data_IF_858659447548
#
_entry.id   IF_858659447548
#
_cell.length_a   1.000
_cell.length_b   1.000
_cell.length_c   1.000
_cell.angle_alpha   90.00
_cell.angle_beta   90.00
_cell.angle_gamma   90.00
#
_symmetry.space_group_name_H-M   'P 1'
#
loop_
_entity.id
_entity.type
_entity.pdbx_description
1 polymer ?
#
# COMPACT_ATOMS: atom_id res chain seq x y z
N UNK A 1 16.99 3.29 -20.05
CA UNK A 1 16.33 2.01 -19.36
C UNK A 1 17.00 1.89 -17.75
N UNK A 2 18.38 1.84 -18.08
CA UNK A 2 18.86 1.73 -16.58
C UNK A 2 18.69 2.64 -15.59
N UNK A 3 18.73 4.18 -15.79
CA UNK A 3 18.51 5.13 -14.95
C UNK A 3 16.97 4.80 -14.17
N UNK A 4 16.16 4.63 -15.21
CA UNK A 4 14.43 4.84 -14.55
C UNK A 4 14.98 3.42 -13.35
N UNK A 5 15.38 2.61 -12.97
CA UNK A 5 15.27 1.20 -12.26
C UNK A 5 16.31 2.25 -11.58
N UNK A 6 17.57 2.50 -11.44
CA UNK A 6 18.45 3.24 -10.55
C UNK A 6 17.88 4.15 -9.43
N UNK A 7 17.48 5.47 -10.29
CA UNK A 7 16.84 6.40 -9.65
C UNK A 7 15.97 5.97 -8.36
N UNK A 8 14.73 4.78 -9.08
CA UNK A 8 13.76 4.62 -8.05
C UNK A 8 14.26 4.01 -6.91
N UNK A 9 15.53 3.17 -7.12
CA UNK A 9 16.09 2.45 -6.29
C UNK A 9 16.48 3.06 -4.92
N UNK A 10 17.65 4.30 -5.60
CA UNK A 10 18.69 5.51 -4.42
C UNK A 10 17.51 5.88 -4.30
N UNK A 11 15.93 6.43 -4.62
CA UNK A 11 15.46 7.20 -3.76
C UNK A 11 14.97 6.36 -2.48
N UNK A 12 14.35 5.08 -2.78
CA UNK A 12 13.44 4.29 -1.66
C UNK A 12 14.66 3.56 -0.83
N UNK A 13 15.65 2.94 -1.08
CA UNK A 13 16.45 2.09 -0.38
C UNK A 13 17.23 2.76 1.24
N UNK A 14 17.89 4.09 0.59
CA UNK A 14 18.27 4.29 2.09
C UNK A 14 17.29 5.10 3.06
N UNK A 15 16.34 5.23 3.42
CA UNK A 15 15.85 5.21 4.24
C UNK A 15 14.79 4.07 5.15
N UNK A 16 14.92 3.07 4.29
CA UNK A 16 14.21 1.83 4.38
C UNK A 16 15.10 1.33 5.09
N UNK A 17 16.73 1.07 3.98
CA UNK A 17 17.69 0.87 5.67
C UNK A 17 18.26 1.31 6.51
N UNK A 18 17.76 2.40 6.93
CA UNK A 18 18.15 2.89 8.03
C UNK A 18 16.92 2.31 9.03
N UNK A 19 16.02 2.18 8.96
CA UNK A 19 14.39 1.67 9.60
C UNK A 19 14.72 -0.06 9.85
N UNK A 20 15.33 -0.60 9.21
CA UNK A 20 15.76 -1.86 9.04
C UNK A 20 16.87 -2.04 10.44
N UNK A 21 17.75 -0.47 10.24
CA UNK A 21 18.96 -1.07 11.27
C UNK A 21 18.33 -0.43 12.64
N UNK A 22 17.85 1.14 12.42
CA UNK A 22 17.19 1.00 13.61
C UNK A 22 16.11 -0.31 14.54
N UNK A 23 15.33 -1.11 13.79
CA UNK A 23 14.91 -2.01 14.04
C UNK A 23 15.70 -3.23 14.61
N UNK A 24 17.14 -3.12 14.04
CA UNK A 24 17.74 -4.24 14.62
C UNK A 24 18.74 -3.65 16.10
N UNK A 25 18.96 -2.42 16.11
CA UNK A 25 20.09 -2.35 16.57
C UNK A 25 19.24 -1.34 17.97
N UNK A 26 17.96 -0.67 17.63
CA UNK A 26 17.31 0.15 18.54
C UNK A 26 16.49 -0.28 19.48
N UNK A 27 15.33 -0.98 18.44
CA UNK A 27 14.02 -1.66 19.30
C UNK A 27 13.95 -2.43 20.16
N UNK A 28 15.14 -3.70 20.39
CA UNK A 28 15.57 -4.11 21.92
C UNK A 28 15.08 -2.86 23.14
N UNK A 29 15.57 -1.92 22.96
CA UNK A 29 15.74 -0.94 24.06
C UNK A 29 14.37 -0.06 24.38
N UNK A 30 13.14 -0.25 23.37
CA UNK A 30 11.84 0.64 22.99
C UNK A 30 11.08 0.57 24.36
N UNK A 31 11.83 -1.15 25.44
CA UNK A 31 10.72 -1.15 26.28
C UNK A 31 11.06 -2.46 27.24
N UNK A 32 9.95 -2.39 28.29
CA UNK A 32 10.32 -4.02 29.57
C UNK A 32 8.70 -3.65 29.78
N UNK A 33 7.59 -4.16 28.92
CA UNK A 33 6.36 -4.13 29.21
C UNK A 33 6.40 -5.61 28.86
N UNK A 34 4.92 -6.06 29.44
CA UNK A 34 4.59 -7.49 29.51
C UNK A 34 4.55 -8.12 28.54
N UNK A 35 4.07 -7.42 27.49
CA UNK A 35 4.24 -7.87 25.69
C UNK A 35 5.17 -7.83 25.02
N UNK A 36 6.76 -7.07 25.38
CA UNK A 36 7.55 -6.48 25.25
C UNK A 36 8.62 -8.00 24.37
N UNK A 37 8.92 -8.89 23.64
CA UNK A 37 8.67 -9.87 22.43
C UNK A 37 10.59 -9.87 23.30
N UNK A 38 10.95 -10.59 24.26
CA UNK A 38 12.34 -11.05 24.77
C UNK A 38 13.49 -9.63 24.19
N UNK A 39 14.48 -10.22 25.55
CA UNK A 39 15.07 -9.20 25.22
C UNK A 39 15.57 -8.57 23.68
N UNK A 40 15.19 -9.00 22.57
CA UNK A 40 15.74 -9.27 21.10
C UNK A 40 15.09 -8.47 20.38
N UNK A 41 14.23 -7.41 20.96
CA UNK A 41 13.57 -6.44 20.29
C UNK A 41 12.27 -7.02 19.32
N UNK A 42 11.45 -6.19 18.47
CA UNK A 42 10.78 -6.47 17.60
C UNK A 42 10.46 -7.20 16.57
N UNK A 43 11.83 -6.76 15.53
CA UNK A 43 11.52 -7.62 14.45
C UNK A 43 13.27 -7.97 13.96
N UNK A 44 14.44 -7.94 15.41
CA UNK A 44 15.30 -8.40 15.37
C UNK A 44 15.60 -9.42 15.13
N UNK A 45 15.31 -10.67 15.24
CA UNK A 45 15.09 -12.26 15.33
C UNK A 45 15.33 -12.32 13.59
N UNK A 46 14.17 -11.66 12.70
CA UNK A 46 13.73 -11.83 11.78
C UNK A 46 14.70 -11.03 10.78
N UNK A 47 15.12 -9.94 10.93
CA UNK A 47 15.98 -8.81 10.44
C UNK A 47 17.68 -9.17 10.76
N UNK A 48 17.80 -10.32 11.32
CA UNK A 48 19.26 -11.29 11.35
C UNK A 48 19.15 -12.75 10.91
N UNK A 49 17.99 -12.81 10.50
CA UNK A 49 17.66 -14.28 9.77
C UNK A 49 18.78 -14.22 8.07
N UNK A 50 18.73 -14.97 7.74
CA UNK A 50 19.47 -15.68 6.49
C UNK A 50 18.75 -15.01 5.86
N UNK A 51 17.92 -14.82 5.54
CA UNK A 51 16.90 -13.74 4.36
C UNK A 51 16.85 -12.15 4.24
N UNK A 52 17.60 -11.88 5.14
CA UNK A 52 18.01 -10.39 5.04
C UNK A 52 18.19 -9.42 3.29
N UNK A 53 18.88 -10.29 3.14
CA UNK A 53 19.14 -10.10 1.40
C UNK A 53 18.19 -9.69 0.37
N UNK A 54 16.87 -10.63 1.02
CA UNK A 54 15.85 -10.49 0.06
C UNK A 54 14.92 -9.09 0.38
N UNK A 55 15.60 -8.49 1.86
CA UNK A 55 14.51 -7.30 1.73
C UNK A 55 15.51 -6.12 1.11
N UNK A 56 16.97 -6.04 0.70
CA UNK A 56 17.47 -5.35 -0.08
C UNK A 56 17.06 -5.45 -1.58
N UNK A 57 16.86 -6.89 -1.90
CA UNK A 57 16.36 -6.98 -3.70
C UNK A 57 15.02 -6.97 -3.54
N UNK A 58 14.05 -6.38 -2.32
CA UNK A 58 12.51 -6.31 -2.98
C UNK A 58 12.03 -7.08 -3.14
N UNK A 59 12.44 -8.74 -2.76
CA UNK A 59 11.84 -10.38 -3.39
C UNK A 59 11.53 -11.03 -2.11
N UNK A 60 11.44 -10.09 -0.49
CA UNK A 60 11.07 -11.21 0.50
C UNK A 60 9.75 -11.62 0.47
N UNK A 61 8.91 -10.68 0.11
CA UNK A 61 7.33 -11.57 0.05
C UNK A 61 7.20 -12.47 -1.09
N UNK A 62 8.28 -13.21 -1.99
CA UNK A 62 8.31 -14.20 -3.06
C UNK A 62 9.19 -15.12 -2.55
N UNK A 63 10.71 -14.60 -1.89
CA UNK A 63 11.33 -16.18 -1.44
C UNK A 63 10.71 -16.81 -0.39
N UNK A 64 10.72 -16.03 1.13
CA UNK A 64 10.53 -16.20 2.29
C UNK A 64 9.60 -15.24 3.12
N UNK A 65 7.90 -15.30 2.85
CA UNK A 65 7.12 -13.50 3.36
C UNK A 65 7.73 -14.11 4.81
N UNK A 66 7.14 -15.43 5.79
CA UNK A 66 7.53 -15.52 6.97
C UNK A 66 8.71 -15.17 7.57
N UNK A 67 10.29 -14.78 6.83
CA UNK A 67 11.21 -14.04 7.62
C UNK A 67 11.53 -12.23 6.64
N UNK A 68 10.38 -12.04 6.27
CA UNK A 68 10.79 -10.34 5.92
C UNK A 68 11.27 -9.96 6.95
N UNK A 69 12.46 -9.22 7.24
CA UNK A 69 12.80 -8.62 8.19
C UNK A 69 11.61 -7.05 8.57
N UNK A 70 11.27 -6.38 7.72
CA UNK A 70 9.92 -5.86 8.51
C UNK A 70 9.29 -5.99 7.26
N UNK A 71 7.66 -6.30 8.74
CA UNK A 71 6.26 -7.01 8.06
C UNK A 71 5.95 -5.60 6.87
N UNK A 72 5.71 -4.63 7.13
CA UNK A 72 5.52 -3.84 6.07
C UNK A 72 5.80 -3.40 4.88
N UNK A 73 7.28 -4.11 4.90
CA UNK A 73 8.07 -4.20 3.83
C UNK A 73 7.37 -4.62 2.81
N UNK A 74 6.41 -5.92 2.81
CA UNK A 74 5.71 -6.28 1.65
C UNK A 74 5.68 -5.84 0.99
N UNK A 75 4.70 -4.13 0.92
CA UNK A 75 3.94 -3.65 0.21
C UNK A 75 5.37 -2.84 -0.48
N UNK A 76 6.49 -2.37 -0.19
CA UNK A 76 8.08 -1.49 -0.84
C UNK A 76 8.15 -3.11 -1.85
N UNK A 77 8.45 -3.91 -1.38
CA UNK A 77 8.38 -5.02 -2.31
C UNK A 77 7.69 -5.08 -3.58
N UNK A 78 6.39 -5.15 -3.48
CA UNK A 78 5.54 -5.14 -4.26
C UNK A 78 6.02 -4.26 -5.30
N UNK A 79 5.27 -2.79 -4.60
CA UNK A 79 6.13 -1.71 -5.73
C UNK A 79 7.22 -2.10 -6.18
N UNK A 80 8.30 -2.09 -6.14
CA UNK A 80 9.49 -1.80 -6.59
C UNK A 80 9.15 -2.98 -7.90
N UNK A 81 8.85 -4.65 -7.36
CA UNK A 81 8.34 -5.36 -8.45
C UNK A 81 7.37 -4.93 -9.39
N UNK A 82 6.59 -4.07 -9.41
CA UNK A 82 5.48 -3.59 -10.48
C UNK A 82 6.18 -2.82 -11.10
N UNK A 83 7.38 -1.58 -10.27
CA UNK A 83 8.41 -1.05 -11.88
C UNK A 83 9.29 -1.46 -12.03
N UNK A 84 9.37 -2.83 -11.96
CA UNK A 84 10.32 -3.65 -12.50
C UNK A 84 9.84 -4.09 -14.08
N UNK A 85 8.10 -4.22 -13.64
CA UNK A 85 7.29 -5.08 -15.18
C UNK A 85 6.72 -3.92 -15.32
N UNK A 86 6.87 -2.67 -15.28
CA UNK A 86 5.89 -1.29 -15.67
C UNK A 86 6.49 -1.03 -17.09
N UNK A 87 7.22 -1.12 -17.84
CA UNK A 87 7.89 -1.03 -19.09
C UNK A 87 6.94 -1.50 -19.97
N UNK A 88 6.66 -2.59 -19.64
CA UNK A 88 6.02 -3.68 -20.48
C UNK A 88 4.84 -2.73 -20.85
N UNK A 89 4.24 -2.18 -20.17
CA UNK A 89 3.25 -1.20 -20.46
C UNK A 89 3.96 -0.03 -20.48
N UNK A 90 4.79 0.79 -20.26
CA UNK A 90 4.84 2.22 -21.06
C UNK A 90 5.59 2.48 -22.18
N UNK A 91 6.83 1.53 -22.13
CA UNK A 91 7.51 1.28 -23.71
C UNK A 91 6.55 1.21 -24.94
N UNK A 92 5.15 0.46 -24.93
CA UNK A 92 4.37 0.92 -25.90
C UNK A 92 3.38 2.16 -26.01
N UNK A 93 3.25 2.38 -24.90
CA UNK A 93 2.71 4.31 -24.48
C UNK A 93 3.75 4.90 -24.77
N UNK A 94 5.03 4.82 -24.76
CA UNK A 94 5.78 6.34 -25.28
C UNK A 94 5.65 6.07 -27.11
N UNK A 95 6.22 4.50 -27.52
CA UNK A 95 6.26 4.25 -29.37
C UNK A 95 4.37 4.69 -29.80
N UNK A 96 3.95 5.23 -29.44
CA UNK A 96 2.42 5.36 -30.06
C UNK A 96 1.83 4.03 -29.96
N UNK A 97 2.04 3.12 -29.45
CA UNK A 97 1.66 1.21 -29.64
C UNK A 97 0.43 1.60 -28.38
N UNK A 98 -0.27 2.70 -28.77
CA UNK A 98 -1.88 2.78 -27.26
C UNK A 98 -2.50 1.35 -26.82
N UNK A 99 -2.76 0.77 -28.05
CA UNK A 99 -3.86 -0.29 -27.64
C UNK A 99 -2.84 -1.54 -26.69
N UNK A 100 -1.85 -1.76 -27.65
CA UNK A 100 -0.76 -2.75 -27.00
C UNK A 100 -0.65 -2.31 -25.17
N UNK A 101 -0.28 -1.06 -25.07
CA UNK A 101 0.21 -0.72 -23.66
C UNK A 101 -1.55 -0.85 -22.35
N UNK A 102 -2.45 -0.66 -23.19
CA UNK A 102 -3.71 -0.84 -22.31
C UNK A 102 -3.91 -2.38 -22.37
N UNK A 103 -3.61 -3.17 -23.50
CA UNK A 103 -4.04 -4.44 -23.19
C UNK A 103 -3.07 -5.02 -22.28
N UNK A 104 -1.96 -4.84 -22.01
CA UNK A 104 -0.65 -5.10 -21.35
C UNK A 104 -1.12 -4.90 -19.68
N UNK A 105 -1.53 -3.60 -19.55
CA UNK A 105 -2.48 -2.99 -18.21
C UNK A 105 -3.86 -3.84 -17.92
N UNK A 106 -4.77 -4.32 -18.82
CA UNK A 106 -6.11 -5.18 -18.53
C UNK A 106 -5.35 -6.41 -18.31
N UNK A 107 -4.34 -7.17 -19.06
CA UNK A 107 -3.83 -8.74 -18.55
C UNK A 107 -3.48 -8.11 -17.16
N UNK A 108 -2.82 -7.69 -16.36
CA UNK A 108 -2.60 -7.49 -14.97
C UNK A 108 -3.46 -7.47 -14.07
N UNK A 109 -4.58 -6.53 -14.58
CA UNK A 109 -5.86 -6.76 -13.91
C UNK A 109 -6.46 -7.82 -13.72
N UNK A 110 -6.17 -8.83 -14.99
CA UNK A 110 -7.06 -10.43 -15.07
C UNK A 110 -6.41 -11.10 -14.08
N UNK A 111 -4.84 -10.85 -14.05
CA UNK A 111 -4.22 -12.02 -13.60
C UNK A 111 -4.40 -11.57 -12.08
N UNK A 112 -4.53 -10.59 -11.71
CA UNK A 112 -4.91 -10.49 -10.41
C UNK A 112 -6.19 -10.67 -9.99
N UNK A 113 -6.77 -10.76 -10.30
CA UNK A 113 -8.24 -11.02 -10.47
C UNK A 113 -8.57 -12.99 -10.39
N UNK A 114 -7.77 -13.61 -11.11
CA UNK A 114 -7.27 -14.77 -11.39
C UNK A 114 -6.93 -15.56 -10.11
N UNK A 115 -5.68 -14.80 -9.91
CA UNK A 115 -5.03 -15.61 -8.90
C UNK A 115 -5.68 -15.30 -7.71
N UNK A 116 -6.33 -14.22 -7.51
CA UNK A 116 -7.42 -14.11 -5.84
C UNK A 116 -8.00 -15.34 -6.07
N UNK A 117 -9.14 -15.38 -7.33
CA UNK A 117 -10.28 -16.50 -7.50
C UNK A 117 -9.83 -17.78 -7.30
N UNK A 118 -9.03 -18.16 -7.97
CA UNK A 118 -8.16 -19.11 -8.07
C UNK A 118 -7.31 -19.86 -6.76
N UNK A 119 -6.88 -18.95 -5.82
CA UNK A 119 -6.53 -19.19 -4.10
C UNK A 119 -7.79 -19.12 -3.79
N UNK A 120 -9.07 -18.47 -3.37
CA UNK A 120 -10.00 -18.74 -2.95
C UNK A 120 -10.69 -20.16 -3.38
N UNK A 121 -10.94 -20.80 -4.75
CA UNK A 121 -10.97 -21.74 -5.05
C UNK A 121 -10.62 -23.21 -4.35
N UNK A 122 -9.13 -22.57 -4.57
CA UNK A 122 -8.17 -24.04 -3.44
C UNK A 122 -8.56 -24.03 -2.17
N UNK A 123 -8.40 -22.59 -1.56
CA UNK A 123 -8.89 -22.46 0.03
C UNK A 123 -9.99 -22.06 0.35
N UNK A 124 -11.54 -23.35 0.37
CA UNK A 124 -12.60 -22.73 0.61
C UNK A 124 -12.54 -22.03 2.11
N UNK A 125 -11.85 -22.77 2.73
CA UNK A 125 -12.63 -22.38 4.60
C UNK A 125 -11.80 -20.98 4.41
N UNK A 126 -11.30 -20.02 3.92
CA UNK A 126 -10.68 -18.92 3.64
C UNK A 126 -12.15 -18.15 4.08
N UNK A 127 -13.38 -18.76 3.39
CA UNK A 127 -14.60 -18.41 2.70
C UNK A 127 -15.31 -18.94 3.87
N UNK A 128 -15.48 -19.87 3.89
CA UNK A 128 -16.82 -20.54 4.01
C UNK A 128 -17.24 -20.25 6.17
N UNK A 129 -16.52 -18.96 6.45
CA UNK A 129 -17.37 -18.45 7.46
C UNK A 129 -16.82 -19.63 8.82
N UNK A 130 -15.77 -20.32 8.94
CA UNK A 130 -15.20 -21.20 9.51
C UNK A 130 -14.02 -20.29 10.84
N UNK A 131 -13.83 -19.54 10.08
CA UNK A 131 -13.31 -18.39 10.95
C UNK A 131 -13.65 -17.37 10.85
N UNK A 132 -13.60 -16.61 12.33
CA UNK A 132 -14.05 -15.26 12.39
C UNK A 132 -13.64 -14.20 12.10
N UNK A 133 -13.99 -13.00 11.25
CA UNK A 133 -13.27 -11.95 10.26
C UNK A 133 -12.04 -11.67 10.90
N UNK A 134 -11.87 -11.42 11.80
CA UNK A 134 -10.33 -11.33 12.41
C UNK A 134 -9.47 -11.96 12.32
N UNK A 135 -9.69 -13.72 12.56
CA UNK A 135 -8.71 -14.86 11.98
C UNK A 135 -8.93 -15.13 10.94
N UNK A 136 -9.50 -14.96 10.07
CA UNK A 136 -9.49 -15.14 8.17
C UNK A 136 -8.48 -14.08 7.59
N UNK A 137 -8.11 -12.67 8.36
CA UNK A 137 -7.52 -11.76 7.63
C UNK A 137 -6.14 -12.07 8.38
N UNK A 138 -6.22 -12.70 9.84
CA UNK A 138 -4.49 -13.11 10.34
C UNK A 138 -4.31 -14.46 10.00
N UNK A 139 -4.92 -15.59 9.23
CA UNK A 139 -4.47 -16.80 8.76
C UNK A 139 -3.27 -16.47 7.66
N UNK A 140 -2.71 -16.94 8.15
CA UNK A 140 -0.86 -17.28 7.80
C UNK A 140 -1.24 -17.94 6.06
N UNK A 141 -2.03 -18.23 5.67
CA UNK A 141 -2.22 -18.71 4.60
C UNK A 141 -2.78 -17.78 3.55
N UNK A 142 -3.39 -16.98 4.37
CA UNK A 142 -4.59 -16.04 3.26
C UNK A 142 -3.37 -15.12 3.66
N UNK A 143 -2.40 -14.61 4.30
CA UNK A 143 -1.32 -13.77 4.39
C UNK A 143 -0.28 -14.05 3.32
N UNK A 144 0.07 -15.02 3.26
CA UNK A 144 1.01 -15.80 2.40
C UNK A 144 0.53 -16.03 0.71
N UNK A 145 -0.74 -16.24 0.56
CA UNK A 145 -1.29 -16.21 -0.86
C UNK A 145 -2.06 -15.81 -1.42
N UNK A 146 -2.65 -14.66 -0.40
CA UNK A 146 -3.61 -13.21 -1.07
C UNK A 146 -2.89 -11.92 -1.13
N UNK A 147 -1.98 -12.03 0.34
CA UNK A 147 -1.64 -10.09 0.94
C UNK A 147 -0.57 -9.90 0.81
N UNK A 148 0.60 -10.75 0.61
CA UNK A 148 1.92 -10.15 0.18
C UNK A 148 2.04 -11.16 -1.43
N UNK A 149 1.28 -11.57 -2.16
CA UNK A 149 2.25 -12.06 -3.22
C UNK A 149 1.59 -10.67 -3.99
N UNK A 150 2.12 -10.32 -5.33
CA UNK A 150 2.50 -9.12 -6.24
C UNK A 150 1.40 -9.52 -7.25
N UNK A 151 0.95 -10.68 -7.60
CA UNK A 151 0.25 -10.93 -8.40
C UNK A 151 -0.99 -10.60 -8.29
N UNK A 152 -1.46 -10.99 -6.95
CA UNK A 152 -2.72 -10.50 -6.45
C UNK A 152 -3.21 -8.95 -5.63
N UNK A 153 -2.11 -8.28 -6.25
CA UNK A 153 -1.77 -6.84 -5.84
C UNK A 153 -1.71 -6.03 -6.75
N UNK A 154 -1.25 -6.18 -7.90
CA UNK A 154 -0.79 -5.41 -9.40
C UNK A 154 -1.57 -4.37 -9.92
N UNK A 155 -3.56 -5.22 -9.39
CA UNK A 155 -4.39 -4.48 -10.31
C UNK A 155 -4.55 -3.19 -9.90
N UNK A 156 -3.90 -1.94 -8.91
CA UNK A 156 -4.31 -1.12 -8.51
C UNK A 156 -3.46 -0.24 -9.67
N UNK A 157 -2.20 -0.87 -9.37
CA UNK A 157 -0.75 -0.13 -10.27
C UNK A 157 -0.95 -0.30 -11.85
N UNK A 158 -1.71 -1.17 -12.30
CA UNK A 158 -1.91 -1.48 -13.54
C UNK A 158 -3.23 -0.22 -14.18
N UNK A 159 -3.96 -0.14 -13.17
CA UNK A 159 -5.08 0.50 -13.56
C UNK A 159 -4.62 2.22 -13.15
N UNK A 160 -4.15 3.10 -12.24
CA UNK A 160 -2.72 3.85 -12.24
C UNK A 160 -2.27 3.86 -13.86
N UNK A 161 -1.34 3.35 -14.15
CA UNK A 161 -0.89 3.54 -15.34
C UNK A 161 -1.28 3.69 -16.39
N UNK A 162 -2.73 2.77 -16.80
CA UNK A 162 -3.57 3.34 -17.55
C UNK A 162 -4.30 5.01 -17.72
N UNK A 163 -4.36 5.05 -16.34
CA UNK A 163 -5.24 6.44 -16.13
C UNK A 163 -4.38 7.34 -16.48
N UNK A 164 -2.86 7.47 -15.70
CA UNK A 164 -1.69 8.01 -16.00
C UNK A 164 -1.30 8.11 -17.88
N UNK A 165 -1.53 7.49 -18.71
CA UNK A 165 -1.63 7.40 -20.05
C UNK A 165 -2.48 8.10 -20.54
N UNK A 166 -3.68 7.88 -20.04
CA UNK A 166 -5.49 8.93 -20.37
C UNK A 166 -5.04 10.14 -20.06
N UNK A 167 -4.74 10.81 -19.00
CA UNK A 167 -4.19 12.52 -18.22
C UNK A 167 -3.33 12.44 -19.52
N UNK A 168 -2.38 11.91 -19.82
CA UNK A 168 -1.32 12.13 -20.48
C UNK A 168 -1.63 12.85 -21.85
N UNK A 169 -2.30 12.26 -22.40
CA UNK A 169 -2.67 12.10 -23.65
C UNK A 169 -4.26 12.99 -24.21
N UNK A 170 -4.53 13.54 -22.91
CA UNK A 170 -6.06 14.12 -22.90
C UNK A 170 -5.94 15.29 -22.61
N UNK A 171 -4.08 15.56 -21.44
CA UNK A 171 -4.12 17.11 -21.58
C UNK A 171 -4.79 18.06 -20.19
N UNK A 172 -4.88 19.04 -20.04
CA UNK A 172 -5.35 19.64 -19.07
C UNK A 172 -6.89 20.41 -19.37
N UNK A 173 -7.36 20.10 -20.73
CA UNK A 173 -8.29 20.38 -21.35
C UNK A 173 -9.54 19.82 -21.75
N UNK A 174 -9.86 18.54 -21.08
CA UNK A 174 -10.92 17.98 -21.68
C UNK A 174 -12.35 17.66 -21.55
N UNK A 175 -13.44 19.13 -22.09
CA UNK A 175 -14.32 19.94 -21.40
C UNK A 175 -15.38 17.82 -21.00
N UNK A 176 -15.33 17.35 -20.11
CA UNK A 176 -16.48 16.74 -20.07
C UNK A 176 -17.88 16.85 -20.02
N UNK A 177 -18.97 16.24 -20.39
CA UNK A 177 -20.58 16.91 -20.55
C UNK A 177 -21.08 16.78 -18.87
N UNK A 178 -21.65 17.39 -18.31
CA UNK A 178 -21.82 17.44 -17.43
C UNK A 178 -22.51 16.02 -16.84
N UNK A 179 -23.37 15.37 -17.19
CA UNK A 179 -23.97 14.13 -17.33
C UNK A 179 -22.91 12.94 -17.21
N UNK A 180 -22.07 13.03 -17.76
CA UNK A 180 -20.57 12.29 -17.42
C UNK A 180 -19.85 12.26 -16.09
N UNK A 181 -19.84 14.00 -16.10
CA UNK A 181 -19.12 13.87 -14.56
C UNK A 181 -20.15 13.50 -13.57
N UNK A 182 -21.40 14.25 -13.51
CA UNK A 182 -22.22 13.32 -12.45
C UNK A 182 -22.45 12.05 -12.43
N UNK A 183 -22.49 11.55 -13.50
CA UNK A 183 -23.01 9.93 -13.53
C UNK A 183 -21.25 9.08 -12.98
N UNK A 184 -20.39 9.49 -13.17
CA UNK A 184 -19.29 9.05 -13.01
C UNK A 184 -18.27 9.21 -11.82
N UNK A 185 -19.04 9.86 -11.17
CA UNK A 185 -18.24 10.69 -9.82
C UNK A 185 -19.29 9.77 -9.11
N UNK A 186 -20.63 9.84 -8.93
CA UNK A 186 -21.70 9.10 -8.15
C UNK A 186 -21.33 7.78 -8.31
N UNK A 187 -21.12 6.67 -9.12
CA UNK A 187 -20.67 5.74 -9.82
C UNK A 187 -19.45 5.37 -8.78
N UNK A 188 -18.34 6.46 -8.78
CA UNK A 188 -16.79 6.28 -7.85
C UNK A 188 -17.28 6.46 -6.76
N UNK A 189 -18.47 7.46 -5.78
CA UNK A 189 -18.52 7.08 -5.08
C UNK A 189 -19.53 5.96 -4.19
N UNK A 190 -19.85 5.22 -4.76
CA UNK A 190 -20.60 4.10 -4.66
C UNK A 190 -19.93 3.07 -4.30
N UNK A 191 -19.01 3.09 -5.82
CA UNK A 191 -17.86 2.06 -5.40
C UNK A 191 -17.32 1.87 -3.92
N UNK A 192 -16.68 3.37 -3.99
CA UNK A 192 -15.90 3.77 -2.73
C UNK A 192 -16.36 3.14 -1.38
N UNK A 193 -17.88 3.96 -1.54
CA UNK A 193 -19.06 3.47 0.02
C UNK A 193 -19.09 2.04 0.29
N UNK A 194 -19.51 1.29 -1.28
CA UNK A 194 -19.83 -0.14 -0.88
C UNK A 194 -18.77 -0.56 -0.41
N UNK A 195 -17.11 -0.59 -1.13
CA UNK A 195 -15.89 -0.91 -0.69
C UNK A 195 -15.48 -1.18 1.28
N UNK A 196 -15.80 0.57 1.68
CA UNK A 196 -15.78 0.65 3.07
C UNK A 196 -16.72 -0.08 3.82
N UNK A 197 -17.95 -0.49 3.44
CA UNK A 197 -19.01 -0.27 4.23
C UNK A 197 -19.16 -2.07 4.17
N UNK A 198 -19.09 -2.88 3.21
CA UNK A 198 -19.04 -4.59 3.13
C UNK A 198 -17.94 -4.92 4.19
N UNK A 199 -17.14 -4.09 4.29
CA UNK A 199 -16.00 -4.51 5.45
C UNK A 199 -16.31 -4.42 6.52
N UNK A 200 -17.06 -3.52 6.80
CA UNK A 200 -17.66 -3.00 8.26
C UNK A 200 -19.25 -3.58 8.63
N UNK A 201 -19.92 -4.57 7.18
CA UNK A 201 -20.84 -5.06 7.68
C UNK A 201 -20.34 -6.80 8.05
N UNK A 202 -19.16 -7.04 7.38
CA UNK A 202 -18.90 -8.69 7.41
C UNK A 202 -17.78 -8.55 9.21
N UNK A 203 -17.48 -7.57 9.65
CA UNK A 203 -17.06 -7.38 10.79
C UNK A 203 -18.18 -7.01 12.11
N UNK A 204 -19.51 -6.66 11.83
CA UNK A 204 -20.50 -7.09 12.54
C UNK A 204 -21.34 -8.03 12.74
N UNK A 205 -21.51 -8.40 11.48
CA UNK A 205 -22.53 -9.57 11.32
C UNK A 205 -22.20 -10.57 11.98
N UNK A 206 -22.39 -11.13 12.95
CA UNK A 206 -22.24 -12.57 14.04
C UNK A 206 -21.80 -13.92 12.56
N UNK A 207 -22.36 -14.29 11.81
CA UNK A 207 -21.98 -15.31 11.06
C UNK A 207 -21.08 -14.75 9.86
N UNK A 208 -20.28 -13.50 9.95
CA UNK A 208 -20.11 -12.99 8.89
C UNK A 208 -20.84 -12.57 7.47
N UNK A 209 -20.48 -12.08 6.39
CA UNK A 209 -20.65 -11.80 4.89
C UNK A 209 -21.15 -13.65 4.39
N UNK A 210 -22.06 -13.62 2.98
CA UNK A 210 -22.07 -14.88 2.59
C UNK A 210 -20.55 -15.20 1.67
N UNK A 211 -20.08 -16.46 1.63
CA UNK A 211 -19.41 -16.59 1.23
C UNK A 211 -18.95 -16.29 -0.21
N UNK A 212 -20.10 -16.11 -1.16
CA UNK A 212 -20.03 -15.15 -2.53
C UNK A 212 -20.32 -14.03 -2.50
N UNK A 213 -20.37 -13.19 -1.55
CA UNK A 213 -20.04 -11.84 -0.60
C UNK A 213 -18.29 -11.48 -0.95
N UNK A 214 -17.99 -12.47 0.20
CA UNK A 214 -16.71 -12.22 0.47
C UNK A 214 -15.86 -12.93 -0.36
N UNK A 215 -15.90 -13.75 -1.57
CA UNK A 215 -15.23 -13.86 -2.48
C UNK A 215 -15.24 -12.65 -3.37
N UNK A 216 -16.69 -12.68 -4.43
CA UNK A 216 -16.51 -10.81 -4.93
C UNK A 216 -15.94 -9.47 -4.53
N UNK A 217 -15.63 -9.70 -2.87
CA UNK A 217 -15.45 -8.15 -2.69
C UNK A 217 -13.69 -8.84 -2.26
N UNK A 218 -12.96 -9.69 -2.34
CA UNK A 218 -11.53 -9.86 -2.48
C UNK A 218 -11.04 -9.65 -3.73
N UNK A 219 -12.24 -10.31 -4.54
CA UNK A 219 -11.74 -10.19 -5.96
C UNK A 219 -11.76 -8.96 -6.87
N UNK A 220 -12.69 -8.09 -5.97
CA UNK A 220 -12.86 -6.85 -6.94
C UNK A 220 -12.69 -5.51 -6.52
N UNK A 221 -12.81 -5.51 -4.64
CA UNK A 221 -12.52 -4.45 -4.30
C UNK A 221 -11.54 -3.56 -4.56
N UNK A 222 -10.49 -4.09 -4.77
CA UNK A 222 -8.84 -3.39 -5.18
C UNK A 222 -9.49 -2.98 -6.53
N UNK A 223 -9.15 -3.34 -7.86
CA UNK A 223 -9.48 -3.00 -8.70
C UNK A 223 -10.84 -1.89 -9.02
N UNK A 224 -12.00 -2.37 -8.68
CA UNK A 224 -13.14 -1.03 -8.78
C UNK A 224 -12.67 -0.05 -7.68
N UNK A 225 -11.89 -0.24 -6.04
CA UNK A 225 -11.77 0.95 -5.60
C UNK A 225 -10.69 2.05 -6.63
N UNK A 226 -10.31 1.22 -7.16
CA UNK A 226 -8.59 1.96 -8.15
C UNK A 226 -9.28 2.67 -8.86
N UNK A 227 -10.52 1.89 -9.72
CA UNK A 227 -11.07 2.52 -10.92
C UNK A 227 -11.98 4.19 -10.16
N UNK A 228 -12.49 4.13 -9.02
CA UNK A 228 -12.57 5.30 -8.36
C UNK A 228 -12.43 6.41 -8.00
N UNK A 229 -11.05 6.18 -7.73
CA UNK A 229 -9.84 6.68 -7.32
C UNK A 229 -9.36 7.31 -8.49
N UNK A 230 -9.08 6.87 -9.46
CA UNK A 230 -8.45 6.93 -10.99
C UNK A 230 -9.64 7.65 -11.28
N UNK A 231 -10.69 7.53 -11.58
CA UNK A 231 -11.79 8.88 -11.91
C UNK A 231 -11.39 10.06 -11.03
N UNK A 232 -11.40 9.94 -9.98
CA UNK A 232 -10.97 11.11 -9.03
C UNK A 232 -10.15 11.71 -9.70
N UNK A 233 -9.03 10.97 -9.86
CA UNK A 233 -7.63 11.89 -9.79
C UNK A 233 -7.63 12.61 -11.39
N UNK A 234 -8.29 11.34 -12.38
CA UNK A 234 -8.78 12.44 -14.01
C UNK A 234 -9.01 13.52 -13.64
N UNK A 235 -10.51 13.80 -12.93
CA UNK A 235 -11.09 15.05 -12.60
C UNK A 235 -10.63 16.10 -12.13
N UNK A 236 -9.69 15.84 -11.41
CA UNK A 236 -8.74 16.78 -10.61
C UNK A 236 -7.83 17.19 -11.64
N UNK A 237 -6.91 16.06 -12.61
CA UNK A 237 -6.02 17.04 -13.23
C UNK A 237 -6.64 17.37 -14.40
N UNK A 238 -8.05 17.36 -14.90
CA UNK A 238 -8.41 18.19 -16.18
C UNK A 238 -9.15 19.48 -15.26
N UNK A 239 -8.98 19.82 -14.66
CA UNK A 239 -9.95 21.22 -13.52
C UNK A 239 -11.13 21.07 -13.43
N UNK A 240 -11.75 19.38 -13.66
CA UNK A 240 -12.97 19.09 -13.49
C UNK A 240 -13.16 19.03 -11.94
N UNK A 241 -12.63 18.68 -11.02
CA UNK A 241 -13.04 17.67 -9.39
C UNK A 241 -13.61 18.72 -8.71
N UNK A 242 -13.56 20.04 -9.21
CA UNK A 242 -14.68 20.92 -8.29
C UNK A 242 -13.94 21.28 -6.91
N UNK A 243 -15.00 20.86 -5.71
CA UNK A 243 -14.72 21.46 -4.37
C UNK A 243 -13.47 19.89 -4.05
N UNK A 244 -13.35 19.00 -4.70
CA UNK A 244 -12.50 17.97 -4.40
C UNK A 244 -11.18 18.16 -5.30
N UNK A 245 -10.91 19.17 -5.93
CA UNK A 245 -9.84 19.27 -6.50
C UNK A 245 -8.72 20.66 -5.93
N UNK A 246 -10.36 21.15 -4.82
CA UNK A 246 -9.60 22.54 -3.78
C UNK A 246 -8.87 22.29 -2.68
N UNK A 247 -9.92 21.22 -2.16
CA UNK A 247 -9.32 20.56 -1.25
C UNK A 247 -7.93 19.69 -1.06
N UNK A 248 -7.87 18.78 -2.30
CA UNK A 248 -6.59 17.76 -2.56
C UNK A 248 -5.09 18.76 -2.92
N UNK A 249 -6.03 20.10 -3.35
CA UNK A 249 -4.54 20.75 -3.98
C UNK A 249 -4.54 21.78 -2.78
N UNK A 250 -4.79 21.58 -1.55
CA UNK A 250 -4.50 22.95 -0.70
C UNK A 250 -2.95 22.53 0.21
N UNK A 251 -1.96 23.33 0.08
CA UNK A 251 -0.56 23.48 0.45
C UNK A 251 -0.57 22.85 1.39
N UNK A 252 -0.99 22.53 2.37
CA UNK A 252 -1.15 21.97 4.16
C UNK A 252 -1.01 20.77 3.78
N UNK A 253 -1.11 19.88 2.45
CA UNK A 253 -0.80 18.46 2.49
C UNK A 253 0.62 18.23 1.66
N UNK A 254 0.99 19.44 1.09
CA UNK A 254 2.66 19.42 0.14
C UNK A 254 3.71 18.82 1.91
N UNK A 255 3.69 19.14 3.11
CA UNK A 255 4.39 18.99 3.56
C UNK A 255 4.26 17.60 4.38
N UNK A 256 3.06 17.14 3.98
CA UNK A 256 2.27 15.93 4.62
C UNK A 256 3.04 14.99 3.38
N UNK A 257 2.54 14.88 2.46
CA UNK A 257 3.03 14.28 1.17
C UNK A 257 4.85 13.67 1.26
N UNK A 258 5.42 14.84 1.45
CA UNK A 258 7.14 14.73 1.52
C UNK A 258 7.19 13.43 2.82
N UNK A 259 6.39 13.59 3.89
CA UNK A 259 6.56 12.69 5.22
C UNK A 259 6.46 11.38 4.98
N UNK A 260 5.20 11.23 4.11
CA UNK A 260 4.80 10.03 3.63
C UNK A 260 5.02 8.83 3.70
N UNK A 261 6.29 9.00 2.85
CA UNK A 261 7.20 7.87 3.06
C UNK A 261 7.90 7.11 4.31
N UNK A 262 8.80 8.09 5.02
CA UNK A 262 8.89 7.83 6.12
C UNK A 262 8.26 7.40 6.86
N UNK A 263 6.73 8.05 7.13
CA UNK A 263 5.92 7.71 8.14
C UNK A 263 5.83 6.44 8.27
N UNK A 264 5.25 5.69 6.58
CA UNK A 264 4.76 4.95 6.07
C UNK A 264 6.23 3.49 6.58
N UNK A 265 7.46 3.85 6.82
CA UNK A 265 8.21 2.82 7.02
C UNK A 265 8.38 2.66 9.03
N UNK A 266 8.00 3.54 9.63
CA UNK A 266 8.48 3.82 11.02
C UNK A 266 6.81 3.20 11.64
N UNK A 267 5.39 3.68 11.19
CA UNK A 267 4.46 3.70 11.59
C UNK A 267 4.32 2.36 11.95
N UNK A 268 4.28 0.86 11.19
CA UNK A 268 4.53 -0.36 12.34
C UNK A 268 5.42 -0.48 13.64
N UNK A 269 6.52 -0.31 13.79
CA UNK A 269 7.56 -0.42 14.92
C UNK A 269 6.97 0.79 15.78
N UNK A 270 6.55 2.21 15.79
CA UNK A 270 5.75 2.57 16.37
C UNK A 270 4.56 2.25 17.34
N UNK A 271 3.48 1.50 16.41
CA UNK A 271 2.21 0.88 17.17
C UNK A 271 2.95 -0.29 18.11
N UNK A 272 4.43 -1.36 17.44
CA UNK A 272 4.46 -2.38 18.04
C UNK A 272 4.98 -2.02 19.43
N UNK A 273 5.78 -0.68 19.31
CA UNK A 273 6.19 0.13 21.15
C UNK A 273 5.16 0.03 21.30
N UNK A 274 3.98 0.84 21.18
CA UNK A 274 3.44 1.41 22.16
C UNK A 274 2.62 -0.02 22.60
N UNK A 275 2.35 -1.08 22.34
CA UNK A 275 1.16 -2.26 22.01
C UNK A 275 2.17 -2.85 23.22
N UNK A 276 3.31 -3.32 22.87
CA UNK A 276 4.91 -4.11 23.79
C UNK A 276 4.76 -3.57 25.26
N UNK A 277 4.58 -1.98 25.46
CA UNK A 277 4.63 -1.18 26.58
C UNK A 277 3.72 -1.50 27.37
N UNK A 278 2.63 -1.90 26.80
CA UNK A 278 1.53 -1.78 27.53
C UNK A 278 0.94 -2.78 28.87
N UNK A 279 0.68 -2.02 29.95
CA UNK A 279 0.52 -3.16 31.09
C UNK A 279 -1.03 -3.00 31.59
N UNK A 280 -1.75 -2.38 30.75
CA UNK A 280 -3.38 -2.68 30.72
C UNK A 280 -3.69 -3.35 29.45
N UNK A 281 -5.10 -3.74 29.91
CA UNK A 281 -6.15 -4.19 28.31
C UNK A 281 -5.75 -3.03 28.14
N UNK A 282 -6.51 -3.67 26.45
CA UNK A 282 -7.16 -2.29 25.62
C UNK A 282 -8.57 -2.97 25.46
N UNK A 283 -9.30 -1.77 25.80
CA UNK A 283 -10.92 -1.80 25.63
C UNK A 283 -11.25 -1.15 24.23
N UNK A 284 -11.75 -2.02 23.24
CA UNK A 284 -12.18 -2.14 22.23
C UNK A 284 -13.58 -1.70 22.06
N UNK A 285 -13.31 0.09 22.41
CA UNK A 285 -14.62 1.38 22.04
C UNK A 285 -14.35 2.39 21.29
N UNK A 286 -15.00 2.61 20.50
CA UNK A 286 -14.89 3.27 18.98
C UNK A 286 -14.24 4.49 19.89
N UNK A 287 -14.22 5.60 20.67
CA UNK A 287 -13.47 6.63 21.30
C UNK A 287 -12.17 6.36 21.47
N UNK A 288 -11.71 5.24 22.03
CA UNK A 288 -10.74 4.87 22.79
C UNK A 288 -9.88 4.73 21.27
N UNK A 289 -10.20 4.32 20.40
CA UNK A 289 -9.97 3.19 19.35
C UNK A 289 -9.48 4.79 18.45
N UNK A 290 -9.95 5.71 18.17
CA UNK A 290 -10.37 7.16 17.48
C UNK A 290 -8.96 7.54 18.35
N UNK A 291 -8.65 7.55 19.66
CA UNK A 291 -7.87 8.39 20.42
C UNK A 291 -6.50 7.87 20.00
N UNK A 292 -6.46 6.51 20.50
CA UNK A 292 -5.47 6.26 19.90
C UNK A 292 -5.10 6.43 18.54
N UNK A 293 -5.88 5.95 17.57
CA UNK A 293 -5.69 6.33 15.98
C UNK A 293 -4.65 7.73 15.85
N UNK A 294 -5.50 8.43 16.41
CA UNK A 294 -4.84 10.01 16.17
C UNK A 294 -3.40 10.53 16.97
N UNK A 295 -3.27 9.84 18.01
CA UNK A 295 -2.06 9.52 18.53
C UNK A 295 -0.88 8.95 17.93
N UNK A 296 -1.36 7.79 17.58
CA UNK A 296 -0.36 7.12 16.75
C UNK A 296 0.20 8.06 15.35
N UNK A 297 -0.90 8.79 14.58
CA UNK A 297 -0.47 9.05 13.00
C UNK A 297 0.27 10.28 13.48
N UNK A 298 -0.20 11.48 14.99
CA UNK A 298 0.44 12.23 15.50
C UNK A 298 2.07 12.08 15.72
N UNK A 299 2.07 10.72 16.30
CA UNK A 299 3.70 10.56 16.85
C UNK A 299 4.67 10.05 15.51
N UNK A 300 3.96 9.23 14.52
CA UNK A 300 4.32 8.91 13.33
C UNK A 300 4.71 10.00 12.55
N UNK A 301 3.93 11.06 12.51
CA UNK A 301 4.46 12.04 11.74
C UNK A 301 5.63 13.01 12.41
N UNK A 302 5.61 12.97 13.54
CA UNK A 302 6.68 13.56 14.37
C UNK A 302 8.15 13.03 14.21
N UNK A 303 8.04 11.89 14.05
CA UNK A 303 9.20 10.83 13.91
C UNK A 303 9.75 10.67 12.87
N UNK A 304 8.89 10.84 11.78
CA UNK A 304 8.95 11.06 9.72
C UNK A 304 10.04 12.09 9.85
N UNK A 305 9.48 13.33 10.52
CA UNK A 305 10.24 14.88 10.07
C UNK A 305 11.94 14.22 10.03
N UNK A 306 12.42 13.56 11.62
CA UNK A 306 13.68 13.11 11.81
C UNK A 306 13.93 12.05 10.40
N UNK A 307 13.47 10.85 10.19
CA UNK A 307 13.87 10.37 9.08
C UNK A 307 14.28 10.96 7.91
N UNK A 308 13.45 11.80 7.48
CA UNK A 308 13.30 12.63 6.48
C UNK A 308 14.37 13.86 6.06
N UNK A 309 14.30 14.53 7.73
CA UNK A 309 15.46 15.62 7.33
C UNK A 309 17.09 14.84 6.88
N UNK A 310 17.17 13.82 8.17
CA UNK A 310 18.65 13.55 8.47
C UNK A 310 19.08 12.19 7.39
N UNK A 311 17.84 11.42 6.81
CA UNK A 311 18.15 10.34 5.88
C UNK A 311 17.47 10.58 4.31
N UNK A 312 16.42 11.07 4.27
CA UNK A 312 16.13 10.93 2.68
C UNK A 312 16.44 12.29 2.00
N UNK A 313 16.62 13.33 2.45
CA UNK A 313 16.87 14.53 2.08
C UNK A 313 18.32 14.51 1.40
N UNK A 314 19.29 14.11 2.09
CA UNK A 314 20.38 14.50 1.62
C UNK A 314 21.01 13.57 0.94
N UNK A 315 20.25 12.08 1.06
CA UNK A 315 20.52 10.88 -0.68
C UNK A 315 19.80 11.43 -1.33
N UNK A 316 18.97 12.21 -1.35
CA UNK A 316 18.19 13.32 -2.65
C UNK A 316 18.86 13.92 -3.63
N UNK A 317 19.74 14.90 -2.72
CA UNK A 317 20.68 15.88 -3.06
C UNK A 317 22.00 15.03 -3.36
N UNK A 318 22.61 14.11 -2.87
CA UNK A 318 23.69 13.00 -2.97
C UNK A 318 23.23 12.78 -4.78
N UNK A 319 21.51 11.81 -4.60
CA UNK A 319 21.37 11.60 -6.24
C UNK A 319 21.24 12.36 -7.19
N UNK A 320 20.65 13.91 -7.07
CA UNK A 320 20.78 14.62 -8.53
C UNK A 320 22.39 14.93 -8.45
N UNK A 321 23.43 14.90 -7.33
CA UNK A 321 24.61 16.02 -7.83
C UNK A 321 25.14 14.48 -8.61
N UNK A 322 25.05 13.05 -8.65
CA UNK A 322 25.62 11.95 -9.30
C UNK A 322 24.86 11.72 -10.28
N UNK A 323 23.55 12.26 -10.58
CA UNK A 323 22.61 12.08 -12.33
C UNK A 323 22.88 13.38 -12.62
N UNK A 324 23.47 14.23 -11.99
CA UNK A 324 23.66 15.52 -13.07
C UNK A 324 25.53 15.82 -13.48
N UNK A 325 26.09 14.77 -13.20
CA UNK A 325 27.35 14.63 -14.23
C UNK A 325 27.40 13.40 -15.22
#
# INVERSE_FOLDING_TARGET
MVLYYVHRYMRLTPAFLLVVLVSINLTPYFGNGPLFPSEQGFETPLCRSRYWWTSILYIGNIVQPDHMCLTVSWYLHNDMQFHWIAPLALIPFVLGRKRIGVMVGVIFVLISIGSISGTLIRYPYMVNGTLQPANRAANPTFINAIYYPPWCRISPYAIGLIVGFIIINTGRTCPLRMRTKLIGTSIAFAISFACIFIMFADSVLRNGLSPKVHIAYQTLSRPLWSLAIGWMIFLCSTDQGGIVNTILSWPIWAPLSHLNYGAFLIHETILAAAIANRTTPIYNYSFGLIHSTVSFIFFTYVIAIVVVIFFETPFIVIEKRLIKR
#
